data_IF_802162421107
#
_entry.id   IF_802162421107
#
_cell.length_a   1.000
_cell.length_b   1.000
_cell.length_c   1.000
_cell.angle_alpha   90.00
_cell.angle_beta   90.00
_cell.angle_gamma   90.00
#
_symmetry.space_group_name_H-M   'P 1'
#
loop_
_entity.id
_entity.type
_entity.pdbx_description
1 polymer ?
#
# COMPACT_ATOMS: atom_id res chain seq x y z
N UNK A 1 -21.28 -10.74 18.12
CA UNK A 1 -20.01 -10.69 16.93
C UNK A 1 -20.66 -10.41 15.83
N UNK A 2 -21.77 -9.65 15.06
CA UNK A 2 -22.25 -9.15 14.15
C UNK A 2 -21.55 -7.55 14.17
N UNK A 3 -20.89 -6.89 14.96
CA UNK A 3 -21.25 -5.62 15.32
C UNK A 3 -19.67 -5.46 15.18
N UNK A 4 -18.72 -6.26 15.28
CA UNK A 4 -17.12 -6.31 15.19
C UNK A 4 -16.87 -6.29 13.46
N UNK A 5 -17.78 -7.08 12.84
CA UNK A 5 -17.39 -6.88 10.82
C UNK A 5 -18.05 -5.78 10.56
N UNK A 6 -19.22 -5.37 11.35
CA UNK A 6 -19.63 -4.22 10.72
C UNK A 6 -18.39 -2.65 11.09
N UNK A 7 -17.64 -2.82 12.07
CA UNK A 7 -16.72 -1.86 12.52
C UNK A 7 -15.58 -2.39 11.73
N UNK A 8 -15.21 -3.35 11.32
CA UNK A 8 -13.53 -3.88 10.33
C UNK A 8 -14.17 -3.05 9.10
N UNK A 9 -15.33 -3.31 8.08
CA UNK A 9 -15.48 -3.23 7.08
C UNK A 9 -15.64 -1.72 7.17
N UNK A 10 -16.33 -1.01 8.22
CA UNK A 10 -16.24 0.27 8.02
C UNK A 10 -15.15 1.16 8.18
N UNK A 11 -14.39 0.74 8.49
CA UNK A 11 -12.80 1.41 8.76
C UNK A 11 -11.97 0.15 8.19
N UNK A 12 -12.14 -0.34 7.10
CA UNK A 12 -11.47 -0.92 5.85
C UNK A 12 -12.07 0.48 4.58
N UNK A 13 -13.46 0.55 4.60
CA UNK A 13 -14.27 1.48 3.22
C UNK A 13 -13.40 3.50 3.55
N UNK A 14 -13.30 3.44 5.08
CA UNK A 14 -12.60 4.68 5.44
C UNK A 14 -11.10 4.87 4.75
N UNK A 15 -10.58 3.40 5.07
CA UNK A 15 -9.11 3.52 4.35
C UNK A 15 -9.37 3.60 2.74
N UNK A 16 -10.12 3.00 2.48
CA UNK A 16 -10.22 2.87 0.80
C UNK A 16 -10.55 4.38 0.55
N UNK A 17 -11.54 4.86 1.26
CA UNK A 17 -11.43 6.08 0.70
C UNK A 17 -10.44 6.97 0.97
N UNK A 18 -9.70 6.99 2.02
CA UNK A 18 -8.73 8.06 2.19
C UNK A 18 -7.59 7.82 1.12
N UNK A 19 -7.59 6.44 0.84
CA UNK A 19 -6.52 6.33 -0.44
C UNK A 19 -6.79 6.57 -1.71
N UNK A 20 -7.96 6.87 -1.98
CA UNK A 20 -8.82 7.11 -3.51
C UNK A 20 -8.83 8.22 -3.26
N UNK A 21 -9.59 8.86 -2.09
CA UNK A 21 -9.89 10.06 -2.33
C UNK A 21 -9.06 11.34 -3.15
N UNK A 22 -7.14 11.09 -2.61
CA UNK A 22 -6.35 12.23 -3.56
C UNK A 22 -6.46 12.00 -4.83
N UNK A 23 -6.85 10.60 -5.72
CA UNK A 23 -7.10 10.36 -6.78
C UNK A 23 -8.30 10.74 -7.53
N UNK A 24 -9.27 11.27 -7.09
CA UNK A 24 -10.49 12.10 -7.60
C UNK A 24 -10.71 13.29 -7.37
N UNK A 25 -10.02 14.11 -6.44
CA UNK A 25 -9.57 15.41 -6.16
C UNK A 25 -8.59 16.03 -6.77
N UNK A 26 -8.05 15.52 -7.71
CA UNK A 26 -6.35 15.59 -8.79
C UNK A 26 -5.24 16.57 -7.35
N UNK A 27 -5.17 16.42 -6.63
CA UNK A 27 -4.82 16.80 -5.21
C UNK A 27 -3.06 16.80 -5.57
N UNK A 28 -2.57 16.18 -7.03
CA UNK A 28 -1.67 15.81 -7.24
C UNK A 28 -1.99 16.71 -8.87
N UNK A 29 -0.52 17.03 -9.05
CA UNK A 29 -0.18 18.00 -10.24
C UNK A 29 -1.04 17.51 -11.91
N UNK A 30 -2.51 18.30 -12.35
CA UNK A 30 -3.44 17.09 -13.57
C UNK A 30 -2.56 17.26 -14.38
N UNK A 31 -0.87 18.19 -14.91
CA UNK A 31 -0.36 18.00 -15.94
C UNK A 31 0.75 17.56 -15.62
N UNK A 32 0.90 16.39 -14.45
CA UNK A 32 2.42 15.71 -14.30
C UNK A 32 2.15 14.23 -14.92
N UNK A 33 2.89 13.67 -15.76
CA UNK A 33 2.83 12.36 -16.15
C UNK A 33 2.78 11.55 -15.07
N UNK A 34 3.54 11.90 -13.59
CA UNK A 34 3.78 11.20 -12.15
C UNK A 34 2.89 12.22 -11.36
N UNK A 35 1.82 11.74 -11.02
CA UNK A 35 0.87 12.67 -9.94
C UNK A 35 1.43 12.25 -8.47
N UNK A 36 2.59 11.04 -8.40
CA UNK A 36 3.17 11.03 -7.49
C UNK A 36 4.69 10.40 -7.82
N UNK A 37 5.46 11.72 -8.19
CA UNK A 37 6.65 11.59 -7.98
C UNK A 37 7.63 11.27 -7.21
N UNK A 38 8.77 10.65 -6.81
CA UNK A 38 8.92 10.22 -5.72
C UNK A 38 9.49 12.10 -4.79
N UNK A 39 9.51 11.75 -3.31
CA UNK A 39 10.20 12.58 -2.63
C UNK A 39 11.09 13.66 -2.92
N UNK A 40 12.17 12.65 -3.87
CA UNK A 40 13.55 12.76 -4.08
C UNK A 40 13.67 13.91 -5.41
N UNK A 41 12.24 14.04 -6.49
CA UNK A 41 12.42 14.70 -7.55
C UNK A 41 11.73 15.75 -7.04
N UNK A 42 11.15 15.40 -6.20
CA UNK A 42 10.58 17.21 -5.87
C UNK A 42 11.61 17.97 -5.06
N UNK A 43 12.40 17.09 -4.23
CA UNK A 43 13.72 17.75 -3.75
C UNK A 43 14.40 18.49 -4.75
N UNK A 44 14.97 18.00 -5.46
CA UNK A 44 15.63 18.17 -6.59
C UNK A 44 15.50 19.52 -7.28
N UNK A 45 14.25 19.43 -7.78
CA UNK A 45 13.70 20.87 -8.19
C UNK A 45 13.67 22.08 -7.49
N UNK A 46 13.57 21.88 -6.19
CA UNK A 46 13.42 23.03 -5.46
C UNK A 46 15.01 23.56 -4.89
N UNK A 47 15.47 22.18 -4.77
CA UNK A 47 16.74 22.70 -4.59
C UNK A 47 17.81 23.50 -6.17
N UNK A 48 17.50 22.98 -7.11
CA UNK A 48 18.00 23.72 -8.64
C UNK A 48 17.23 25.14 -8.52
N UNK A 49 15.65 25.29 -7.96
CA UNK A 49 15.51 26.66 -8.04
C UNK A 49 15.70 28.02 -7.47
N UNK A 50 16.24 27.61 -5.99
CA UNK A 50 16.76 27.93 -4.50
C UNK A 50 18.53 28.13 -4.93
N UNK A 51 19.17 27.39 -5.24
CA UNK A 51 20.25 27.80 -5.46
C UNK A 51 21.10 26.72 -6.42
N UNK A 52 21.23 27.96 -7.58
CA UNK A 52 21.42 26.90 -9.05
C UNK A 52 23.33 27.14 -8.92
N UNK A 53 23.98 27.43 -7.28
CA UNK A 53 25.51 26.88 -7.48
C UNK A 53 25.15 25.64 -6.38
N UNK A 54 24.68 24.74 -5.99
CA UNK A 54 24.67 24.07 -5.24
C UNK A 54 25.14 22.65 -6.17
N UNK A 55 26.07 22.26 -5.47
CA UNK A 55 26.96 20.82 -5.92
C UNK A 55 25.93 19.93 -5.06
N UNK A 56 25.89 18.89 -5.52
CA UNK A 56 25.50 17.64 -5.02
C UNK A 56 26.32 16.64 -4.29
N UNK A 57 26.29 17.06 -2.82
CA UNK A 57 27.38 16.26 -2.04
C UNK A 57 27.33 14.60 -2.17
N UNK A 58 26.59 13.81 -2.85
CA UNK A 58 26.73 12.51 -3.30
C UNK A 58 25.80 12.71 -4.69
N UNK A 59 27.03 11.84 -5.94
CA UNK A 59 26.27 11.16 -7.13
C UNK A 59 26.21 10.04 -6.95
N UNK A 60 25.25 9.39 -7.66
CA UNK A 60 25.13 7.87 -7.95
C UNK A 60 26.47 7.28 -8.81
N UNK A 61 26.66 6.56 -8.16
CA UNK A 61 28.64 5.66 -9.14
C UNK A 61 28.20 4.74 -10.16
N UNK A 62 26.59 4.97 -10.33
CA UNK A 62 26.11 3.85 -11.04
C UNK A 62 24.92 5.46 -12.09
N UNK A 63 25.53 5.86 -12.56
CA UNK A 63 24.86 7.71 -13.22
C UNK A 63 23.32 7.15 -13.28
N UNK A 64 22.43 8.68 -13.26
CA UNK A 64 20.89 8.55 -13.47
C UNK A 64 20.70 7.11 -13.97
N UNK A 65 20.15 6.65 -12.89
CA UNK A 65 18.91 5.18 -13.15
C UNK A 65 17.69 5.93 -13.57
N UNK A 66 18.05 5.00 -14.88
CA UNK A 66 16.09 5.46 -15.33
C UNK A 66 15.22 4.82 -14.53
N UNK A 67 14.41 6.13 -14.30
CA UNK A 67 13.12 6.44 -13.50
C UNK A 67 12.18 5.26 -13.36
N UNK A 68 12.06 4.82 -14.54
CA UNK A 68 11.42 3.37 -14.50
C UNK A 68 12.12 1.90 -13.44
N UNK A 69 13.37 2.10 -13.08
CA UNK A 69 13.97 1.21 -12.48
C UNK A 69 13.22 1.86 -10.81
N UNK A 70 13.36 2.86 -10.55
CA UNK A 70 13.36 3.67 -8.92
C UNK A 70 11.74 3.05 -8.95
N UNK A 71 10.86 3.30 -10.11
CA UNK A 71 9.11 3.52 -9.80
C UNK A 71 9.22 1.67 -9.71
N UNK A 72 9.79 0.82 -10.71
CA UNK A 72 9.86 -0.50 -10.25
C UNK A 72 10.33 -1.32 -9.09
N UNK A 73 11.29 -0.77 -8.58
CA UNK A 73 12.26 -0.82 -6.99
C UNK A 73 10.33 -0.64 -5.69
N UNK A 74 10.17 0.75 -5.93
CA UNK A 74 9.02 1.08 -4.88
C UNK A 74 7.63 0.13 -5.26
N UNK A 75 7.31 -0.47 -6.55
CA UNK A 75 6.25 -1.12 -7.00
C UNK A 75 6.34 -2.62 -6.21
N UNK A 76 7.61 -3.29 -6.44
CA UNK A 76 7.90 -4.35 -5.80
C UNK A 76 7.73 -4.27 -4.25
N UNK A 77 8.39 -3.48 -3.89
CA UNK A 77 8.16 -3.37 -2.27
C UNK A 77 7.04 -2.93 -1.52
N UNK A 78 6.30 -2.77 -2.59
CA UNK A 78 4.15 -2.73 -2.22
C UNK A 78 4.11 -3.63 -2.32
N UNK A 79 4.51 -4.59 -3.45
CA UNK A 79 3.86 -5.64 -4.18
C UNK A 79 4.40 -7.02 -2.80
N UNK A 80 5.19 -7.25 -2.11
CA UNK A 80 5.77 -7.63 -1.62
C UNK A 80 4.87 -7.67 0.07
N UNK A 81 5.08 -6.35 0.44
CA UNK A 81 4.43 -5.76 1.43
C UNK A 81 3.03 -5.93 1.56
N UNK A 82 2.36 -6.14 0.75
CA UNK A 82 0.81 -6.24 0.59
C UNK A 82 1.12 -7.70 0.48
N UNK A 83 1.47 -8.42 -0.08
CA UNK A 83 1.56 -9.96 0.09
C UNK A 83 1.79 -10.65 1.35
N UNK A 84 2.66 -10.05 1.88
CA UNK A 84 2.98 -10.39 3.68
C UNK A 84 1.67 -9.80 4.90
N UNK A 85 1.35 -8.82 4.12
CA UNK A 85 0.19 -8.53 5.17
C UNK A 85 -1.07 -9.74 4.93
N UNK A 86 -1.35 -9.72 3.75
CA UNK A 86 -2.38 -10.42 3.21
C UNK A 86 -2.23 -11.94 3.53
N UNK A 87 -1.10 -12.40 3.77
CA UNK A 87 -1.06 -13.87 4.20
C UNK A 87 -0.90 -13.70 5.47
N UNK A 88 -0.49 -13.05 6.54
CA UNK A 88 -0.32 -12.94 8.23
C UNK A 88 -2.04 -12.51 8.02
N UNK A 89 -2.98 -11.53 7.35
CA UNK A 89 -4.48 -11.75 7.58
C UNK A 89 -4.91 -13.21 7.24
N UNK A 90 -4.50 -13.63 6.39
CA UNK A 90 -5.07 -14.99 6.12
C UNK A 90 -5.15 -15.74 7.33
N UNK A 91 -3.89 -16.19 7.46
CA UNK A 91 -3.52 -17.19 8.32
C UNK A 91 -4.21 -16.56 10.03
N UNK A 92 -4.45 -15.48 10.37
CA UNK A 92 -4.94 -15.37 11.81
C UNK A 92 -6.49 -15.22 11.44
N UNK A 93 -7.13 -14.77 10.18
CA UNK A 93 -8.65 -15.12 10.05
C UNK A 93 -8.82 -16.85 10.01
N UNK A 94 -8.05 -17.66 9.23
CA UNK A 94 -8.23 -19.41 9.62
C UNK A 94 -8.24 -19.50 10.97
N UNK A 95 -7.39 -19.42 11.91
CA UNK A 95 -7.61 -19.58 12.97
C UNK A 95 -8.59 -19.35 13.83
N UNK A 96 -9.53 -18.18 13.58
CA UNK A 96 -10.43 -17.76 14.33
C UNK A 96 -11.57 -18.19 13.36
N UNK A 97 -12.05 -19.33 12.78
CA UNK A 97 -12.93 -20.22 12.00
C UNK A 97 -12.69 -21.58 12.99
N UNK A 98 -13.57 -21.41 13.65
CA UNK A 98 -13.60 -22.98 14.77
C UNK A 98 -14.33 -24.08 13.85
N UNK A 99 -13.53 -25.18 13.30
CA UNK A 99 -14.13 -26.05 12.36
C UNK A 99 -15.56 -26.73 12.51
N UNK A 100 -16.53 -25.69 12.05
CA UNK A 100 -17.78 -26.11 12.70
C UNK A 100 -18.20 -27.58 12.23
N UNK A 101 -17.34 -28.47 11.71
CA UNK A 101 -17.47 -29.78 11.27
C UNK A 101 -17.84 -30.80 12.04
N UNK A 102 -17.65 -30.81 13.53
CA UNK A 102 -17.14 -31.73 14.34
C UNK A 102 -19.00 -32.23 14.79
N UNK A 103 -19.89 -30.94 14.84
CA UNK A 103 -20.75 -31.13 15.65
C UNK A 103 -22.06 -31.80 15.41
N UNK A 104 -22.33 -31.40 13.52
CA UNK A 104 -23.06 -31.82 12.52
C UNK A 104 -22.97 -33.28 12.38
N UNK A 105 -21.89 -34.44 12.59
CA UNK A 105 -21.67 -35.84 12.72
C UNK A 105 -22.30 -36.25 14.22
N UNK A 106 -22.30 -35.41 15.29
CA UNK A 106 -22.66 -36.06 16.03
C UNK A 106 -24.00 -36.43 16.60
N UNK A 107 -24.77 -35.76 15.98
CA UNK A 107 -26.30 -35.51 16.16
C UNK A 107 -27.18 -36.56 15.02
N UNK A 108 -26.27 -37.03 13.67
CA UNK A 108 -26.65 -38.07 13.19
C UNK A 108 -26.92 -39.38 13.58
N UNK A 109 -25.76 -39.40 14.62
CA UNK A 109 -25.09 -41.24 15.03
C UNK A 109 -26.05 -41.47 16.57
N UNK A 110 -26.72 -40.71 16.87
CA UNK A 110 -28.03 -40.47 18.41
C UNK A 110 -29.53 -40.56 18.00
N UNK A 111 -30.02 -40.64 16.57
CA UNK A 111 -31.21 -41.37 16.11
C UNK A 111 -31.52 -42.84 15.91
#
# INVERSE_FOLDING_TARGET
>A
MKQSRLVTIGLITVAIIIAVFPMFFNLGDPNSEEPFAGTDASAESIVAEENPAYEPWYEPLVGELPGEVESGLFALQAGLGAGVLGYVLGVYRGRMLPRRSENATATEDSQ
#
